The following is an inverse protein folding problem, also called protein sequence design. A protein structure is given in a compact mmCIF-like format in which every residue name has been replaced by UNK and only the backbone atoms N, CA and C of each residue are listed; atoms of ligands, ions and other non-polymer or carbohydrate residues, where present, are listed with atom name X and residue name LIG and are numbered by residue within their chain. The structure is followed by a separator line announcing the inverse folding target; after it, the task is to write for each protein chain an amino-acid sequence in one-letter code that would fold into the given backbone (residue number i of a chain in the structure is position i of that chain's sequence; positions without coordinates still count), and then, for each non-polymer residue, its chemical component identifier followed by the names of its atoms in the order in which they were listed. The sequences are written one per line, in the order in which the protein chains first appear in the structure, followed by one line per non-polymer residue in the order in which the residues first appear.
data_IF_873601957666
#
_entry.id   IF_873601957666
#
_cell.length_a   1.000
_cell.length_b   1.000
_cell.length_c   1.000
_cell.angle_alpha   90.00
_cell.angle_beta   90.00
_cell.angle_gamma   90.00
#
_symmetry.space_group_name_H-M   'P 1'
#
loop_
_entity.id
_entity.type
_entity.pdbx_description
1 polymer ?
#
# COMPACT_ATOMS: atom_id res chain seq x y z
N UNK A 1 -38.52 -32.31 -44.64
CA UNK A 1 -37.78 -30.78 -44.68
C UNK A 1 -36.92 -30.77 -43.37
N UNK A 2 -35.65 -31.35 -43.18
CA UNK A 2 -35.05 -31.41 -41.72
C UNK A 2 -34.16 -30.28 -42.33
N UNK A 3 -34.27 -29.07 -40.85
CA UNK A 3 -33.60 -28.31 -40.68
C UNK A 3 -32.07 -28.14 -39.80
N UNK A 4 -31.02 -28.48 -40.60
CA UNK A 4 -29.79 -28.32 -39.82
C UNK A 4 -29.27 -27.12 -39.45
N UNK A 5 -29.88 -27.10 -37.97
CA UNK A 5 -29.22 -25.98 -37.29
C UNK A 5 -27.78 -26.76 -36.68
N UNK A 6 -26.60 -25.95 -37.63
CA UNK A 6 -25.00 -25.62 -37.02
C UNK A 6 -25.75 -24.79 -36.11
N UNK A 7 -25.41 -25.04 -34.58
CA UNK A 7 -24.42 -24.30 -33.88
C UNK A 7 -23.41 -24.05 -33.79
N UNK A 8 -23.11 -22.18 -33.54
CA UNK A 8 -21.67 -21.98 -33.92
C UNK A 8 -20.67 -23.05 -32.37
N UNK A 9 -20.06 -22.82 -32.74
CA UNK A 9 -18.71 -23.51 -31.97
C UNK A 9 -18.84 -22.65 -30.66
N UNK A 10 -18.91 -23.46 -29.24
CA UNK A 10 -18.54 -22.47 -27.93
C UNK A 10 -17.37 -21.88 -27.60
N UNK A 11 -16.57 -21.28 -29.17
CA UNK A 11 -15.31 -21.04 -29.01
C UNK A 11 -15.22 -19.35 -27.74
N UNK A 12 -16.44 -18.75 -27.33
CA UNK A 12 -16.34 -17.76 -27.08
C UNK A 12 -16.40 -17.41 -25.28
N UNK A 13 -16.30 -18.49 -24.68
CA UNK A 13 -16.05 -18.31 -23.37
C UNK A 13 -14.35 -18.61 -22.82
N UNK A 14 -13.32 -18.64 -23.50
CA UNK A 14 -12.07 -18.90 -23.23
C UNK A 14 -11.26 -17.55 -24.06
N UNK A 15 -11.71 -16.91 -24.62
CA UNK A 15 -10.95 -15.74 -25.00
C UNK A 15 -10.59 -14.70 -23.90
N UNK A 16 -12.24 -14.25 -23.46
CA UNK A 16 -12.47 -13.14 -22.84
C UNK A 16 -11.49 -13.39 -21.44
N UNK A 17 -11.79 -14.35 -20.69
CA UNK A 17 -10.71 -14.82 -19.65
C UNK A 17 -9.41 -14.19 -19.69
N UNK A 18 -8.82 -14.02 -20.92
CA UNK A 18 -7.30 -12.92 -20.85
C UNK A 18 -7.78 -11.61 -21.18
N UNK A 19 -8.40 -10.66 -20.86
CA UNK A 19 -8.64 -9.47 -21.36
C UNK A 19 -8.80 -8.71 -19.92
N UNK A 20 -9.19 -9.22 -18.77
CA UNK A 20 -8.66 -9.00 -17.74
C UNK A 20 -7.64 -9.21 -17.23
N UNK A 21 -6.77 -8.37 -16.88
CA UNK A 21 -5.77 -9.32 -16.49
C UNK A 21 -6.19 -10.09 -15.24
N UNK A 22 -5.39 -11.00 -14.66
CA UNK A 22 -5.74 -11.73 -13.67
C UNK A 22 -5.04 -11.33 -12.68
N UNK A 23 -6.03 -10.34 -11.30
CA UNK A 23 -5.89 -9.31 -10.43
C UNK A 23 -4.67 -10.76 -9.12
N UNK A 24 -3.42 -11.40 -9.85
CA UNK A 24 -2.51 -11.54 -9.00
C UNK A 24 -2.13 -10.71 -8.26
N UNK A 25 -2.74 -10.23 -7.06
CA UNK A 25 -1.89 -9.37 -6.23
C UNK A 25 -0.34 -9.79 -5.75
N UNK A 26 -0.02 -8.77 -5.55
CA UNK A 26 1.74 -8.47 -5.44
C UNK A 26 1.91 -9.45 -3.88
N UNK A 27 3.20 -10.47 -4.46
CA UNK A 27 3.40 -11.39 -3.03
C UNK A 27 4.02 -10.68 -1.75
N UNK A 28 3.68 -10.96 -0.78
CA UNK A 28 4.03 -10.45 0.41
C UNK A 28 5.14 -10.96 0.60
N UNK A 29 6.00 -10.64 1.45
CA UNK A 29 7.59 -10.92 1.58
C UNK A 29 7.56 -11.18 3.26
N UNK A 30 6.82 -10.52 3.80
CA UNK A 30 7.22 -9.82 5.14
C UNK A 30 6.25 -9.18 5.82
N UNK A 31 5.57 -9.59 7.46
CA UNK A 31 4.76 -9.03 8.31
C UNK A 31 5.38 -8.28 9.26
N UNK A 32 5.25 -7.05 9.47
CA UNK A 32 5.88 -6.66 10.71
C UNK A 32 4.43 -5.89 12.10
N UNK A 33 5.09 -5.87 12.91
CA UNK A 33 4.54 -5.22 14.13
C UNK A 33 5.60 -4.00 15.01
N UNK A 34 5.84 -2.96 15.22
CA UNK A 34 6.54 -2.38 15.61
C UNK A 34 5.68 -1.31 17.03
N UNK A 35 6.24 -1.82 18.50
CA UNK A 35 5.73 -1.41 19.31
C UNK A 35 7.06 -0.36 20.02
N UNK A 36 6.70 0.78 19.73
CA UNK A 36 7.01 1.89 20.76
C UNK A 36 6.38 2.38 21.96
N UNK A 37 7.27 1.94 22.82
CA UNK A 37 7.26 2.22 24.11
C UNK A 37 7.37 3.20 24.61
N UNK A 38 7.58 4.04 23.98
CA UNK A 38 8.12 5.61 24.27
C UNK A 38 6.80 6.16 24.04
N UNK A 39 6.20 6.36 23.16
CA UNK A 39 5.28 7.00 22.74
C UNK A 39 3.58 6.43 23.66
N UNK A 40 3.99 4.73 23.93
CA UNK A 40 3.15 3.55 24.23
C UNK A 40 1.94 3.25 22.91
N UNK A 41 2.72 3.36 22.01
CA UNK A 41 1.57 3.25 20.81
C UNK A 41 2.35 1.84 20.11
N UNK A 42 1.72 1.15 19.44
CA UNK A 42 2.19 0.79 17.79
C UNK A 42 1.15 0.33 16.82
N UNK A 43 2.27 0.00 15.74
CA UNK A 43 1.76 0.03 14.29
C UNK A 43 2.25 -1.50 13.37
N UNK A 44 1.01 -1.61 12.74
CA UNK A 44 1.69 -2.73 11.46
C UNK A 44 2.06 -2.39 9.95
N UNK A 45 2.09 -3.21 9.58
CA UNK A 45 3.49 -3.14 8.21
C UNK A 45 3.25 -4.68 8.07
N UNK A 46 3.48 -4.56 6.16
CA UNK A 46 4.04 -5.70 5.74
C UNK A 46 5.29 -5.49 4.50
N UNK A 47 5.94 -6.21 3.88
CA UNK A 47 6.87 -5.43 3.01
C UNK A 47 6.00 -6.34 1.85
N UNK A 48 5.66 -5.78 0.91
CA UNK A 48 5.63 -6.73 -0.76
C UNK A 48 6.08 -5.86 -1.70
N UNK A 49 5.35 -6.66 -2.80
CA UNK A 49 5.58 -5.73 -4.31
C UNK A 49 7.23 -6.60 -4.88
N UNK A 50 7.74 -6.12 -6.23
CA UNK A 50 8.69 -7.19 -6.77
C UNK A 50 9.44 -5.84 -7.45
N UNK A 51 10.82 -6.42 -7.77
CA UNK A 51 11.92 -5.25 -8.48
C UNK A 51 12.10 -4.03 -7.54
N UNK A 52 11.75 -3.07 -8.50
CA UNK A 52 11.55 -1.85 -8.18
C UNK A 52 10.28 -1.56 -7.38
N UNK A 53 9.43 -1.82 -7.54
CA UNK A 53 8.27 -1.77 -6.39
C UNK A 53 8.50 -2.68 -5.22
N UNK A 54 9.23 -3.35 -4.70
CA UNK A 54 9.56 -4.04 -3.54
C UNK A 54 9.18 -2.74 -2.32
N UNK A 55 8.44 -3.03 -1.83
CA UNK A 55 7.60 -1.69 -0.66
C UNK A 55 7.60 -1.98 0.88
N UNK A 56 7.62 -1.07 1.85
CA UNK A 56 7.66 -1.29 2.96
C UNK A 56 6.34 -0.39 3.28
N UNK A 57 5.15 -1.10 3.96
CA UNK A 57 3.90 -0.34 4.22
C UNK A 57 3.59 -0.38 5.93
N UNK A 58 3.29 0.50 6.12
CA UNK A 58 3.13 0.92 7.42
C UNK A 58 1.74 1.41 7.70
N UNK A 59 0.81 1.30 8.67
CA UNK A 59 -0.19 1.27 8.52
C UNK A 59 -0.86 2.67 10.22
N UNK A 60 -0.82 3.57 9.92
CA UNK A 60 -1.07 4.65 10.92
C UNK A 60 -2.43 4.65 11.59
N UNK A 61 -2.97 4.62 12.27
CA UNK A 61 -4.24 4.80 12.35
C UNK A 61 -4.32 6.11 14.02
N UNK A 62 -5.49 6.50 14.33
CA UNK A 62 -5.86 6.86 15.34
C UNK A 62 -5.11 6.61 16.42
N UNK A 63 -4.39 5.81 16.69
CA UNK A 63 -3.34 5.55 17.97
C UNK A 63 -2.38 5.73 17.75
N UNK A 64 -1.61 5.88 16.57
CA UNK A 64 -0.33 6.78 16.22
C UNK A 64 -0.06 8.07 15.91
N UNK A 65 -1.28 8.83 15.53
CA UNK A 65 -1.49 9.88 15.14
C UNK A 65 -2.03 10.60 16.46
N UNK A 66 -1.24 11.96 16.27
CA UNK A 66 -1.07 13.07 18.04
C UNK A 66 -0.09 12.80 19.00
N UNK A 67 0.57 11.20 18.48
CA UNK A 67 1.74 11.25 19.39
C UNK A 67 3.23 11.38 18.46
N UNK A 68 4.11 11.47 19.92
CA UNK A 68 5.23 11.97 18.78
C UNK A 68 6.02 10.42 18.58
N UNK A 69 5.74 10.48 17.09
CA UNK A 69 6.68 9.17 15.98
C UNK A 69 8.07 9.30 15.37
N UNK A 70 9.02 10.23 16.34
CA UNK A 70 10.02 10.14 15.82
C UNK A 70 10.58 8.97 15.49
N UNK A 71 10.99 8.41 17.01
CA UNK A 71 12.22 7.17 16.81
C UNK A 71 11.22 5.80 16.15
N UNK A 72 9.73 6.22 16.25
CA UNK A 72 9.43 4.85 15.75
C UNK A 72 9.08 5.15 13.69
N UNK A 73 9.35 6.23 13.72
CA UNK A 73 9.43 6.20 12.26
C UNK A 73 11.12 6.27 11.64
N UNK A 74 11.77 6.62 12.41
CA UNK A 74 13.46 6.14 12.08
C UNK A 74 13.58 4.83 12.01
N UNK A 75 12.81 3.96 13.32
CA UNK A 75 13.06 2.74 13.39
C UNK A 75 12.56 2.37 11.86
N UNK A 76 11.45 2.50 11.35
CA UNK A 76 10.68 2.01 10.26
C UNK A 76 11.80 2.39 9.11
N UNK A 77 12.55 3.22 8.56
CA UNK A 77 13.35 3.86 7.47
C UNK A 77 14.37 2.94 7.75
N UNK A 78 14.73 2.94 8.98
CA UNK A 78 16.05 1.88 8.76
C UNK A 78 15.95 0.42 8.92
N UNK A 79 14.82 -0.06 9.42
CA UNK A 79 14.52 -1.55 9.24
C UNK A 79 14.59 -1.58 7.42
N UNK A 80 13.31 -0.87 6.77
CA UNK A 80 13.23 -0.63 5.07
C UNK A 80 14.66 -0.76 4.44
N UNK A 81 15.70 0.33 5.04
CA UNK A 81 16.83 -0.29 4.45
C UNK A 81 17.72 -1.04 4.36
N UNK A 82 18.16 -1.78 5.83
CA UNK A 82 18.53 -2.40 6.22
C UNK A 82 18.36 -3.68 6.49
N UNK A 83 17.11 -4.12 6.47
CA UNK A 83 16.60 -5.63 6.46
C UNK A 83 15.61 -5.73 5.69
N UNK A 84 15.43 -5.25 4.93
CA UNK A 84 14.07 -5.73 3.78
C UNK A 84 14.39 -5.08 2.85
N UNK A 85 15.67 -4.23 2.79
CA UNK A 85 16.15 -4.00 1.45
C UNK A 85 15.16 -3.39 0.61
N UNK A 86 14.32 -2.64 0.55
CA UNK A 86 12.63 -1.59 -0.18
C UNK A 86 13.60 -0.75 -0.57
N UNK A 87 12.74 -0.61 -1.95
CA UNK A 87 13.00 0.67 -2.74
C UNK A 87 12.39 2.13 -2.17
N UNK A 88 11.26 1.64 -1.48
CA UNK A 88 10.34 3.05 -1.13
C UNK A 88 9.15 2.62 0.47
N UNK A 89 9.33 3.01 1.50
CA UNK A 89 8.07 3.35 2.68
C UNK A 89 7.20 3.95 1.86
N UNK A 90 6.05 3.31 2.37
CA UNK A 90 4.90 3.56 2.02
C UNK A 90 4.08 4.13 3.14
N UNK A 91 3.70 4.87 3.90
CA UNK A 91 2.68 4.97 5.12
C UNK A 91 1.29 5.33 4.20
N UNK A 92 0.47 4.31 5.38
CA UNK A 92 -1.12 4.21 5.01
C UNK A 92 -1.83 4.93 6.02
N UNK A 93 -2.20 5.60 5.93
CA UNK A 93 -2.61 7.13 6.95
C UNK A 93 -3.94 6.84 6.92
N UNK A 94 -5.04 6.52 8.01
CA UNK A 94 -6.29 6.08 8.45
C UNK A 94 -7.08 7.44 8.43
N UNK A 95 -8.29 7.37 7.09
CA UNK A 95 -9.11 8.33 6.72
C UNK A 95 -9.72 9.04 8.16
N UNK A 96 -10.18 8.18 8.92
CA UNK A 96 -11.04 8.59 9.38
C UNK A 96 -10.72 9.55 10.90
N UNK A 97 -9.53 9.68 10.99
CA UNK A 97 -8.60 10.72 11.50
C UNK A 97 -9.53 12.07 11.20
N UNK A 98 -9.38 13.05 12.39
CA UNK A 98 -9.70 14.42 12.23
C UNK A 98 -8.99 15.29 11.19
N UNK A 99 -9.26 15.61 10.59
CA UNK A 99 -9.02 16.48 8.98
C UNK A 99 -7.45 17.83 9.65
N UNK A 100 -7.90 17.87 11.24
CA UNK A 100 -7.37 18.86 11.48
C UNK A 100 -5.65 18.01 12.03
N UNK A 101 -5.70 17.00 12.63
CA UNK A 101 -4.86 16.07 12.99
C UNK A 101 -4.21 15.18 11.98
N UNK A 102 -5.06 15.08 10.95
CA UNK A 102 -4.29 14.20 9.85
C UNK A 102 -3.09 15.05 9.40
N UNK A 103 -3.92 16.71 9.19
CA UNK A 103 -3.07 17.40 8.27
C UNK A 103 -1.38 18.07 8.93
N UNK A 104 -1.27 17.98 10.47
CA UNK A 104 -0.63 18.39 11.19
C UNK A 104 0.51 17.16 11.06
N UNK A 105 -0.11 16.08 11.00
CA UNK A 105 0.60 14.76 10.77
C UNK A 105 1.18 14.71 8.93
N UNK A 106 0.42 14.55 8.55
CA UNK A 106 1.08 14.52 7.12
C UNK A 106 2.26 15.78 6.65
N UNK A 107 1.72 17.21 7.01
CA UNK A 107 2.86 17.93 7.97
C UNK A 107 4.00 17.92 8.06
N UNK A 108 4.65 17.03 8.90
CA UNK A 108 5.78 16.58 9.73
C UNK A 108 5.81 15.12 8.67
N UNK A 109 5.53 14.64 8.27
CA UNK A 109 6.04 13.37 7.30
C UNK A 109 6.42 13.91 5.85
N UNK A 110 6.39 14.93 5.69
CA UNK A 110 6.66 16.08 4.55
C UNK A 110 8.03 16.83 5.16
N UNK A 111 8.28 16.30 5.82
CA UNK A 111 9.48 17.47 6.71
C UNK A 111 10.16 16.34 6.51
N UNK A 112 10.12 15.66 6.60
CA UNK A 112 11.07 14.31 6.41
C UNK A 112 11.36 13.56 5.05
N UNK A 113 10.10 13.91 4.11
CA UNK A 113 10.44 13.51 2.37
C UNK A 113 9.49 12.32 2.14
N UNK A 114 8.14 12.68 2.75
CA UNK A 114 7.43 11.63 2.06
C UNK A 114 6.55 12.67 1.47
N UNK A 115 5.67 12.12 0.46
CA UNK A 115 5.04 12.64 -0.60
C UNK A 115 3.67 11.77 -1.12
N UNK A 116 2.27 12.58 -1.04
CA UNK A 116 1.06 12.04 -1.55
C UNK A 116 0.88 11.15 -2.48
N UNK A 117 0.99 9.86 -2.77
CA UNK A 117 1.13 8.64 -3.92
C UNK A 117 -0.53 8.13 -4.18
N UNK A 118 -0.18 7.81 -5.30
CA UNK A 118 -1.77 6.77 -6.34
C UNK A 118 -0.91 5.64 -5.10
N UNK A 119 -1.77 4.14 -5.18
CA UNK A 119 -1.59 2.93 -5.40
C UNK A 119 -0.82 2.24 -6.59
N UNK A 120 -0.95 3.20 -8.29
CA UNK A 120 -0.73 2.41 -9.13
C UNK A 120 0.33 1.63 -9.69
N UNK A 121 1.36 2.03 -8.94
CA UNK A 121 2.71 1.08 -8.84
C UNK A 121 2.20 -0.47 -8.62
N UNK A 122 1.80 -0.62 -7.24
CA UNK A 122 1.34 -1.86 -7.08
C UNK A 122 -0.28 -2.68 -7.63
N UNK A 123 -0.83 -1.60 -8.12
CA UNK A 123 -2.08 -1.97 -8.21
C UNK A 123 -2.16 -2.55 -10.39
N UNK A 124 -1.30 -1.86 -10.74
CA UNK A 124 -1.37 -1.77 -12.39
C UNK A 124 -2.32 -1.29 -12.95
N UNK A 125 -2.97 -0.27 -12.42
CA UNK A 125 -4.26 0.29 -12.77
C UNK A 125 -3.95 2.06 -12.67
N UNK A 126 -4.80 3.23 -12.97
CA UNK A 126 -4.35 4.10 -13.00
C UNK A 126 -5.36 4.68 -11.89
N UNK A 127 -5.25 5.92 -11.16
CA UNK A 127 -5.48 6.54 -10.48
C UNK A 127 -6.33 5.75 -9.23
N UNK A 128 -5.57 4.59 -8.59
CA UNK A 128 -6.10 3.88 -7.97
C UNK A 128 -5.69 4.29 -6.34
N UNK A 129 -7.10 4.84 -5.79
CA UNK A 129 -7.09 5.00 -4.07
C UNK A 129 -7.83 4.47 -3.13
N UNK A 130 -7.62 4.91 -2.18
CA UNK A 130 -7.72 3.36 -1.09
C UNK A 130 -9.29 4.62 -0.44
N UNK A 131 -10.58 4.39 -0.10
CA UNK A 131 -11.50 5.14 0.71
C UNK A 131 -11.11 5.02 2.24
N UNK A 132 -10.30 4.69 2.52
CA UNK A 132 -9.88 3.85 3.99
C UNK A 132 -8.81 4.18 4.20
N UNK A 133 -8.07 4.41 3.04
CA UNK A 133 -5.85 4.60 3.87
C UNK A 133 -5.80 5.96 2.54
N UNK A 134 -5.00 6.62 3.33
CA UNK A 134 -4.57 7.92 2.60
C UNK A 134 -2.94 7.40 2.07
N UNK A 135 -2.30 7.33 0.74
CA UNK A 135 -0.79 7.12 0.66
C UNK A 135 -0.02 7.95 1.12
N UNK A 136 1.32 7.91 1.59
CA UNK A 136 2.52 8.64 1.52
C UNK A 136 3.39 8.18 0.97
N UNK A 137 4.52 8.39 0.31
CA UNK A 137 5.78 7.49 0.12
C UNK A 137 6.69 8.13 0.24
N UNK A 138 7.33 7.61 0.69
CA UNK A 138 9.47 8.41 0.41
C UNK A 138 10.25 7.11 -0.19
N UNK A 139 11.01 7.49 -1.33
CA UNK A 139 12.06 6.86 -1.66
C UNK A 139 13.35 6.47 -0.67
N UNK A 140 13.70 5.35 -0.73
CA UNK A 140 14.84 5.55 0.28
C UNK A 140 16.34 4.59 -0.88
#
# INVERSE_FOLDING_TARGET
MGANAHSPPDEVVSGLNNYFPRWSGQPIDAWIEVWDYTSGSSFRGFVGGNGDTKSLFAFFDSSVVGREQKQGLMALIELAETVFAVTQVVICLDRSISEVDRKAFMKNLRWVGFEAITFDKWANALDVTSDKWLFLGMEI
#
